data_IF_588628757008
#
_entry.id   IF_588628757008
#
_cell.length_a   1.000
_cell.length_b   1.000
_cell.length_c   1.000
_cell.angle_alpha   90.00
_cell.angle_beta   90.00
_cell.angle_gamma   90.00
#
_symmetry.space_group_name_H-M   'P 1'
#
loop_
_entity.id
_entity.type
_entity.pdbx_description
1 polymer ?
#
# COMPACT_ATOMS: atom_id res chain seq x y z
N UNK A 1 2.44 7.84 4.54
CA UNK A 1 2.60 6.60 4.29
C UNK A 1 3.66 5.54 5.26
N UNK A 2 2.95 4.48 5.83
CA UNK A 2 3.37 3.13 6.35
C UNK A 2 4.38 2.41 6.04
N UNK A 3 4.88 1.89 6.57
CA UNK A 3 6.16 1.13 6.36
C UNK A 3 6.33 -0.15 7.11
N UNK A 4 5.81 -0.91 6.38
CA UNK A 4 5.52 -2.51 7.36
C UNK A 4 6.12 -3.61 6.65
N UNK A 5 6.37 -4.55 7.46
CA UNK A 5 6.71 -5.70 7.24
C UNK A 5 5.90 -6.78 6.37
N UNK A 6 4.72 -6.68 6.91
CA UNK A 6 2.89 -7.14 6.29
C UNK A 6 2.26 -5.99 5.79
N UNK A 7 1.77 -5.69 4.72
CA UNK A 7 0.77 -4.63 4.03
C UNK A 7 -0.28 -5.63 3.40
N UNK A 8 -1.62 -4.00 3.82
CA UNK A 8 -3.06 -5.01 3.69
C UNK A 8 -3.66 -4.07 3.07
N UNK A 9 -4.63 -4.44 2.25
CA UNK A 9 -5.32 -3.68 1.78
C UNK A 9 -6.29 -3.16 2.64
N UNK A 10 -6.61 -1.81 3.12
CA UNK A 10 -7.89 -1.47 3.93
C UNK A 10 -9.04 -1.41 3.26
N UNK A 11 -9.33 -0.73 2.61
CA UNK A 11 -10.73 -0.79 1.72
C UNK A 11 -10.58 -1.19 0.16
N UNK A 12 -11.56 -0.97 -0.78
CA UNK A 12 -12.14 -1.64 -1.65
C UNK A 12 -11.43 -1.29 -2.42
N UNK A 13 -11.09 0.50 -2.50
CA UNK A 13 -10.02 1.27 -3.38
C UNK A 13 -8.56 1.75 -3.14
N UNK A 14 -8.19 0.28 -2.30
CA UNK A 14 -6.98 0.22 -2.52
C UNK A 14 -6.30 -0.91 -3.50
N UNK A 15 -5.58 -0.83 -4.05
CA UNK A 15 -4.62 -1.59 -4.81
C UNK A 15 -2.95 -2.06 -4.51
N UNK A 16 -2.29 -3.19 -4.70
CA UNK A 16 -1.32 -3.30 -4.18
C UNK A 16 -0.50 -3.31 -5.50
N UNK A 17 0.43 -2.60 -5.33
CA UNK A 17 1.56 -2.68 -6.90
C UNK A 17 2.43 -2.54 -6.50
N UNK A 18 3.83 -3.52 -7.77
CA UNK A 18 4.83 -3.79 -6.93
C UNK A 18 6.36 -2.61 -8.03
N UNK A 19 6.92 -1.96 -7.23
CA UNK A 19 7.98 -1.20 -7.34
C UNK A 19 9.16 -1.11 -7.22
N UNK A 20 9.91 -1.24 -8.75
CA UNK A 20 11.87 -1.71 -8.30
C UNK A 20 11.58 -3.26 -7.15
N UNK A 21 10.67 -3.87 -7.16
CA UNK A 21 10.93 -4.92 -6.50
C UNK A 21 10.42 -4.76 -4.82
N UNK A 22 9.73 -3.77 -4.70
CA UNK A 22 9.05 -3.15 -3.24
C UNK A 22 7.56 -3.27 -3.66
N UNK A 23 6.87 -4.02 -2.89
CA UNK A 23 5.79 -4.00 -2.32
C UNK A 23 4.61 -2.61 -2.09
N UNK A 24 3.84 -2.37 -2.85
CA UNK A 24 3.46 -1.43 -2.06
C UNK A 24 1.72 -1.23 -2.21
N UNK A 25 1.00 -0.96 -1.03
CA UNK A 25 -0.80 -0.53 -1.66
C UNK A 25 -0.68 0.87 -1.51
N UNK A 26 -1.68 1.33 -2.56
CA UNK A 26 -2.00 2.50 -2.92
C UNK A 26 -3.46 2.63 -3.01
N UNK A 27 -4.01 3.50 -2.38
CA UNK A 27 -5.47 4.01 -2.40
C UNK A 27 -5.66 5.18 -3.14
N UNK A 28 -6.84 5.46 -3.91
CA UNK A 28 -7.22 6.52 -4.33
C UNK A 28 -8.05 7.21 -4.11
N UNK A 29 -8.99 6.58 -2.67
CA UNK A 29 -9.64 7.65 -1.81
C UNK A 29 -9.24 7.90 -0.96
N UNK A 30 -8.15 7.17 -0.14
CA UNK A 30 -8.00 7.73 1.27
C UNK A 30 -6.24 7.29 1.07
N UNK A 31 -5.62 9.12 1.20
CA UNK A 31 -4.01 8.58 0.82
C UNK A 31 -3.68 8.06 2.41
N UNK A 32 -4.38 8.33 3.45
CA UNK A 32 -3.29 7.41 4.14
C UNK A 32 -3.73 5.67 4.52
N UNK A 33 -3.97 5.68 3.29
CA UNK A 33 -3.86 4.38 3.53
C UNK A 33 -2.92 3.62 2.54
N UNK A 34 -1.90 4.79 2.05
CA UNK A 34 -0.70 4.29 1.53
C UNK A 34 0.30 3.31 1.95
N UNK A 35 0.74 2.18 1.98
CA UNK A 35 1.84 1.58 2.44
C UNK A 35 2.59 0.88 1.74
N UNK A 36 3.94 0.57 2.31
CA UNK A 36 4.90 -0.05 1.34
C UNK A 36 5.51 -1.07 2.47
N UNK A 37 6.09 -2.05 1.81
CA UNK A 37 6.70 -3.05 2.62
C UNK A 37 8.00 -2.91 2.75
N UNK A 38 8.32 -2.86 3.79
CA UNK A 38 9.81 -2.72 4.02
C UNK A 38 10.40 -3.39 4.95
#
# INVERSE_FOLDING_TARGET
MKVKTSIKIICNDCRIIKRKGVVRVVCQKEPKHKQRQG
#
